data_IF_375743110942
#
_entry.id   IF_375743110942
#
_cell.length_a   1.000
_cell.length_b   1.000
_cell.length_c   1.000
_cell.angle_alpha   90.00
_cell.angle_beta   90.00
_cell.angle_gamma   90.00
#
_symmetry.space_group_name_H-M   'P 1'
#
loop_
_entity.id
_entity.type
_entity.pdbx_description
1 polymer ?
#
# COMPACT_ATOMS: atom_id res chain seq x y z
N UNK A 1 1.50 -3.09 -6.89
CA UNK A 1 2.90 -3.81 -6.77
C UNK A 1 2.91 -4.84 -7.78
N UNK A 2 2.31 -6.21 -6.92
CA UNK A 2 2.62 -7.73 -7.34
C UNK A 2 2.09 -7.69 -8.46
N UNK A 3 1.32 -7.11 -9.15
CA UNK A 3 1.06 -7.56 -10.50
C UNK A 3 1.97 -7.15 -11.29
N UNK A 4 2.58 -6.15 -11.60
CA UNK A 4 3.53 -5.37 -12.28
C UNK A 4 4.99 -6.37 -12.04
N UNK A 5 5.37 -6.78 -10.83
CA UNK A 5 6.47 -8.21 -10.70
C UNK A 5 6.15 -9.58 -11.36
N UNK A 6 4.93 -9.59 -11.62
CA UNK A 6 4.34 -10.97 -12.17
C UNK A 6 4.30 -11.03 -13.64
N UNK A 7 3.61 -10.35 -14.33
CA UNK A 7 3.24 -10.05 -15.77
C UNK A 7 4.97 -9.90 -16.80
N UNK A 8 5.00 -10.77 -18.25
CA UNK A 8 6.36 -10.41 -18.67
C UNK A 8 6.33 -8.83 -19.21
N UNK A 9 5.45 -8.29 -19.51
CA UNK A 9 4.70 -6.99 -20.47
C UNK A 9 4.35 -5.65 -19.47
N UNK A 10 4.86 -5.98 -18.15
CA UNK A 10 4.45 -4.71 -17.64
C UNK A 10 5.15 -3.36 -17.90
N UNK A 11 4.10 -2.38 -17.47
CA UNK A 11 4.28 -0.58 -18.05
C UNK A 11 5.75 -0.93 -17.08
N UNK A 12 6.17 0.67 -17.24
CA UNK A 12 7.51 0.89 -16.75
C UNK A 12 7.64 1.74 -15.09
N UNK A 13 6.15 2.09 -14.99
CA UNK A 13 6.22 2.26 -13.59
C UNK A 13 4.88 2.09 -13.09
N UNK A 14 5.32 1.75 -11.22
CA UNK A 14 3.16 2.02 -10.68
C UNK A 14 3.28 2.94 -10.64
N UNK A 15 1.84 3.44 -10.81
CA UNK A 15 0.82 4.57 -10.52
C UNK A 15 0.84 4.55 -9.24
N UNK A 16 1.65 5.66 -8.33
CA UNK A 16 1.44 6.07 -7.03
C UNK A 16 0.70 7.35 -6.36
N UNK A 17 -0.37 7.04 -5.45
CA UNK A 17 -0.81 8.49 -4.96
C UNK A 17 0.34 9.27 -4.31
N UNK A 18 0.21 10.57 -4.11
CA UNK A 18 0.82 11.42 -3.06
C UNK A 18 0.27 12.29 -2.23
N UNK A 19 -1.14 11.89 -2.42
CA UNK A 19 -2.24 13.13 -1.50
C UNK A 19 -2.32 12.52 -0.20
N UNK A 20 -2.15 13.47 0.29
CA UNK A 20 -2.45 13.48 2.17
C UNK A 20 -3.70 13.10 2.78
N UNK A 21 -3.51 12.90 3.56
CA UNK A 21 -5.12 12.66 5.04
C UNK A 21 -6.14 14.08 4.66
N UNK A 22 -5.60 15.30 4.09
CA UNK A 22 -6.28 16.54 3.90
C UNK A 22 -7.40 15.96 2.32
N UNK A 23 -6.98 14.78 1.46
CA UNK A 23 -7.59 14.49 0.51
C UNK A 23 -8.13 13.04 0.92
N UNK A 24 -7.25 12.29 1.21
CA UNK A 24 -7.68 10.48 1.38
C UNK A 24 -7.25 10.44 3.14
N UNK A 25 -8.48 10.72 3.63
CA UNK A 25 -8.85 11.10 5.24
C UNK A 25 -8.71 9.09 6.13
N UNK A 26 -9.09 8.62 5.18
CA UNK A 26 -9.55 7.53 5.27
C UNK A 26 -8.62 6.57 4.93
N UNK A 27 -7.34 6.78 4.50
CA UNK A 27 -6.40 5.77 3.97
C UNK A 27 -5.64 5.77 5.26
N UNK A 28 -5.23 6.52 6.11
CA UNK A 28 -4.61 6.26 7.50
C UNK A 28 -4.82 5.17 8.46
N UNK A 29 -3.78 4.58 9.27
CA UNK A 29 -4.26 3.69 10.48
C UNK A 29 -4.94 2.16 9.54
N UNK A 30 -4.57 2.25 8.02
CA UNK A 30 -5.15 0.91 7.68
C UNK A 30 -4.47 -0.69 7.54
N UNK A 31 -3.13 -0.24 7.71
CA UNK A 31 -1.97 -1.35 7.99
C UNK A 31 -1.79 -0.96 9.53
N UNK A 32 -0.93 -2.04 10.14
CA UNK A 32 0.05 -2.30 11.43
C UNK A 32 1.59 -1.57 10.51
N UNK A 33 1.25 -1.68 9.91
CA UNK A 33 3.09 -1.44 8.76
C UNK A 33 2.79 -0.99 7.55
N UNK A 34 3.22 0.63 6.68
CA UNK A 34 2.71 0.71 5.80
C UNK A 34 3.70 0.21 4.55
N UNK A 35 2.59 -1.08 3.50
CA UNK A 35 3.76 -1.24 2.39
C UNK A 35 4.05 -0.47 1.71
N UNK A 36 3.75 0.87 1.87
CA UNK A 36 4.01 1.96 0.62
C UNK A 36 5.36 3.05 1.15
N UNK A 37 5.80 2.53 1.99
CA UNK A 37 7.55 2.89 1.77
C UNK A 37 8.11 3.12 0.36
N UNK A 38 8.76 4.65 0.29
CA UNK A 38 9.49 4.64 -0.93
C UNK A 38 10.97 5.03 -0.74
N UNK A 39 11.67 4.42 -1.02
CA UNK A 39 13.19 4.60 -1.21
C UNK A 39 13.27 4.99 -2.39
N UNK A 40 14.40 5.59 -3.03
CA UNK A 40 14.63 6.58 -4.20
C UNK A 40 14.01 6.11 -5.51
N UNK A 41 12.58 6.57 -4.72
CA UNK A 41 11.10 6.51 -6.07
C UNK A 41 10.85 5.11 -6.45
N UNK A 42 10.79 3.85 -6.00
CA UNK A 42 10.76 2.65 -5.66
C UNK A 42 9.93 1.89 -4.22
N UNK A 43 8.63 1.39 -4.64
CA UNK A 43 8.43 0.65 -3.87
C UNK A 43 8.46 -0.81 -3.44
N UNK A 44 8.73 -1.35 -2.64
CA UNK A 44 9.28 -2.61 -2.65
C UNK A 44 8.03 -3.83 -2.13
N UNK A 45 8.01 -4.87 -3.06
CA UNK A 45 7.17 -6.25 -2.64
C UNK A 45 8.33 -6.79 -2.29
N UNK A 46 7.74 -6.69 -0.66
CA UNK A 46 8.62 -8.08 0.41
C UNK A 46 8.36 -9.53 -0.18
N UNK A 47 8.77 -10.40 0.77
CA UNK A 47 8.61 -12.11 0.99
C UNK A 47 8.03 -12.63 1.80
N UNK A 48 7.25 -11.59 2.33
CA UNK A 48 6.21 -12.10 3.18
C UNK A 48 4.95 -12.43 2.66
N UNK A 49 4.39 -13.77 3.53
CA UNK A 49 3.43 -14.49 2.54
C UNK A 49 2.37 -13.88 2.56
N UNK A 50 1.71 -13.97 0.94
CA UNK A 50 0.76 -13.60 0.74
C UNK A 50 0.16 -12.01 0.23
N UNK A 51 -0.03 -11.63 0.61
CA UNK A 51 0.11 -9.73 0.11
C UNK A 51 0.62 -8.64 1.46
N UNK A 52 1.89 -9.66 2.33
CA UNK A 52 2.49 -9.13 2.75
C UNK A 52 2.14 -7.78 3.84
N UNK A 53 1.03 -7.93 4.14
CA UNK A 53 0.35 -6.51 4.90
C UNK A 53 -0.53 -7.03 6.15
N UNK A 54 -0.79 -6.83 7.69
CA UNK A 54 -1.74 -7.04 8.35
C UNK A 54 -2.46 -5.85 8.56
N UNK A 55 -3.77 -5.89 8.53
CA UNK A 55 -4.70 -4.98 8.79
C UNK A 55 -4.71 -4.13 10.18
N UNK A 56 -4.64 -3.20 10.59
CA UNK A 56 -4.76 -2.32 11.76
C UNK A 56 -5.98 -2.66 11.97
N UNK A 57 -6.26 -3.04 12.94
CA UNK A 57 -7.53 -3.58 13.85
C UNK A 57 -8.46 -2.23 14.44
N UNK A 58 -7.41 -1.53 15.17
CA UNK A 58 -8.30 0.06 15.16
C UNK A 58 -8.88 0.87 14.27
N UNK A 59 -8.21 0.82 13.00
CA UNK A 59 -8.61 1.65 11.76
C UNK A 59 -9.88 0.98 11.34
N UNK A 60 -9.60 -0.35 11.21
CA UNK A 60 -11.50 -0.56 10.82
C UNK A 60 -12.52 -0.17 11.90
N UNK A 61 -11.98 -0.16 12.85
CA UNK A 61 -13.50 0.05 13.99
C UNK A 61 -13.60 1.70 13.51
N UNK A 62 -13.12 2.58 13.15
CA UNK A 62 -13.46 3.72 13.04
C UNK A 62 -14.21 3.65 11.72
N UNK A 63 -14.72 2.92 11.39
CA UNK A 63 -15.69 2.89 9.91
C UNK A 63 -16.82 1.88 9.70
N UNK A 64 -17.23 1.43 10.83
CA UNK A 64 -18.61 1.06 11.41
C UNK A 64 -19.66 2.33 11.69
N UNK A 65 -19.02 3.45 11.14
CA UNK A 65 -20.48 4.73 10.64
C UNK A 65 -21.41 4.91 10.27
#
# INVERSE_FOLDING_TARGET
MHLLRAIENAGKYLEFSIEGAEYYPWQDGLFIESPFSVENGQVEVTDKPGWGVDIDPSGSNRRNI
#
